data_IF_205912086045
#
_entry.id   IF_205912086045
#
_cell.length_a   1.000
_cell.length_b   1.000
_cell.length_c   1.000
_cell.angle_alpha   90.00
_cell.angle_beta   90.00
_cell.angle_gamma   90.00
#
_symmetry.space_group_name_H-M   'P 1'
#
loop_
_entity.id
_entity.type
_entity.pdbx_description
1 polymer ?
#
# COMPACT_ATOMS: atom_id res chain seq x y z
N UNK A 1 -14.03 -41.44 -62.14
CA UNK A 1 -14.19 -41.20 -60.39
C UNK A 1 -13.42 -41.96 -59.93
N UNK A 2 -12.91 -42.82 -59.23
CA UNK A 2 -12.28 -43.63 -58.21
C UNK A 2 -10.65 -42.36 -58.07
N UNK A 3 -10.25 -42.05 -58.86
CA UNK A 3 -8.92 -41.43 -58.77
C UNK A 3 -8.85 -40.16 -58.13
N UNK A 4 -10.21 -39.34 -57.91
CA UNK A 4 -10.15 -37.73 -57.39
C UNK A 4 -10.15 -38.03 -55.63
N UNK A 5 -11.12 -39.26 -55.42
CA UNK A 5 -10.93 -39.82 -54.20
C UNK A 5 -9.68 -40.15 -53.43
N UNK A 6 -9.02 -40.61 -54.19
CA UNK A 6 -7.77 -41.09 -53.56
C UNK A 6 -6.69 -40.04 -53.48
N UNK A 7 -6.73 -39.36 -54.51
CA UNK A 7 -6.19 -37.61 -54.05
C UNK A 7 -6.38 -36.99 -52.91
N UNK A 8 -7.65 -36.80 -52.66
CA UNK A 8 -8.42 -36.35 -51.63
C UNK A 8 -7.86 -36.33 -50.62
N UNK A 9 -8.11 -37.71 -50.31
CA UNK A 9 -7.32 -38.76 -49.01
C UNK A 9 -5.96 -38.50 -48.61
N UNK A 10 -5.53 -38.45 -49.71
CA UNK A 10 -3.65 -37.94 -49.51
C UNK A 10 -3.48 -37.04 -49.20
N UNK A 11 -3.97 -36.06 -49.93
CA UNK A 11 -4.15 -34.31 -49.71
C UNK A 11 -4.72 -34.34 -48.07
N UNK A 12 -5.79 -34.93 -47.58
CA UNK A 12 -6.50 -34.33 -46.34
C UNK A 12 -4.90 -35.16 -45.10
N UNK A 13 -4.76 -36.58 -45.68
CA UNK A 13 -3.56 -37.07 -44.71
C UNK A 13 -2.48 -36.66 -44.46
N UNK A 14 -1.77 -35.65 -46.00
CA UNK A 14 -0.70 -35.01 -45.74
C UNK A 14 -1.38 -33.65 -45.07
N UNK A 15 -2.35 -33.02 -44.54
CA UNK A 15 -3.02 -31.87 -44.11
C UNK A 15 -2.43 -32.40 -42.17
N UNK A 16 -2.97 -33.51 -42.39
CA UNK A 16 -2.96 -34.24 -40.75
C UNK A 16 -2.09 -34.28 -40.03
N UNK A 17 -0.99 -34.72 -41.29
CA UNK A 17 0.67 -34.81 -40.61
C UNK A 17 1.17 -33.82 -40.42
N UNK A 18 1.08 -32.80 -41.20
CA UNK A 18 1.33 -31.48 -41.27
C UNK A 18 0.84 -31.01 -40.02
N UNK A 19 0.31 -30.69 -39.84
CA UNK A 19 -0.95 -30.17 -38.22
C UNK A 19 -0.34 -31.13 -36.82
N UNK A 20 -0.14 -32.32 -37.26
CA UNK A 20 0.45 -33.25 -36.44
C UNK A 20 1.68 -32.33 -35.92
N UNK A 21 2.68 -32.39 -36.86
CA UNK A 21 4.27 -32.30 -36.71
C UNK A 21 3.99 -30.46 -36.17
N UNK A 22 3.13 -29.36 -36.69
CA UNK A 22 3.07 -28.56 -36.71
C UNK A 22 2.80 -28.01 -34.70
N UNK A 23 2.06 -29.05 -34.36
CA UNK A 23 1.51 -29.13 -32.77
C UNK A 23 2.75 -29.74 -32.00
N UNK A 24 3.79 -30.52 -32.54
CA UNK A 24 4.59 -31.36 -31.94
C UNK A 24 5.21 -30.30 -31.83
N UNK A 25 6.07 -29.68 -32.56
CA UNK A 25 6.67 -28.40 -32.91
C UNK A 25 6.70 -27.13 -32.10
N UNK A 26 5.29 -26.82 -31.48
CA UNK A 26 4.92 -26.10 -30.90
C UNK A 26 4.71 -26.12 -29.52
N UNK A 27 4.35 -27.28 -29.27
CA UNK A 27 4.76 -28.26 -27.90
C UNK A 27 6.21 -28.22 -27.40
N UNK A 28 7.13 -28.08 -28.11
CA UNK A 28 8.34 -28.49 -28.00
C UNK A 28 9.15 -27.00 -28.08
N UNK A 29 8.39 -25.87 -28.69
CA UNK A 29 8.82 -24.55 -28.19
C UNK A 29 8.09 -24.05 -26.99
N UNK A 30 7.01 -24.75 -26.61
CA UNK A 30 6.80 -24.46 -25.21
C UNK A 30 7.07 -24.67 -24.11
N UNK A 31 7.76 -26.00 -24.16
CA UNK A 31 8.68 -26.35 -23.36
C UNK A 31 9.88 -26.10 -22.91
N UNK A 32 10.20 -25.47 -24.18
CA UNK A 32 11.63 -25.15 -24.11
C UNK A 32 11.86 -23.66 -22.96
N UNK A 33 10.27 -22.85 -23.87
CA UNK A 33 10.38 -21.62 -23.04
C UNK A 33 9.99 -21.42 -21.41
N UNK A 34 9.26 -22.47 -21.74
CA UNK A 34 8.77 -22.89 -20.11
C UNK A 34 10.34 -23.33 -19.13
N UNK A 35 11.36 -24.07 -19.61
CA UNK A 35 12.20 -24.20 -19.06
C UNK A 35 13.48 -23.27 -18.79
N UNK A 36 13.45 -22.03 -20.24
CA UNK A 36 14.22 -20.77 -20.39
C UNK A 36 14.17 -20.40 -18.93
N UNK A 37 12.74 -20.06 -18.94
CA UNK A 37 11.75 -18.98 -18.23
C UNK A 37 12.12 -19.34 -16.49
N UNK A 38 11.77 -20.58 -16.41
CA UNK A 38 12.17 -21.02 -15.19
C UNK A 38 14.14 -20.80 -14.60
N UNK A 39 14.76 -21.26 -15.48
CA UNK A 39 16.10 -20.97 -15.01
C UNK A 39 17.22 -19.54 -15.53
N UNK A 40 15.88 -18.82 -15.97
CA UNK A 40 16.33 -17.36 -15.91
C UNK A 40 15.79 -16.47 -14.79
N UNK A 41 14.87 -16.61 -13.97
CA UNK A 41 13.79 -16.74 -13.18
C UNK A 41 13.77 -17.22 -12.87
N UNK A 42 14.40 -16.91 -10.98
CA UNK A 42 14.75 -17.82 -9.76
C UNK A 42 13.19 -17.20 -9.06
N UNK A 43 12.59 -17.72 -8.12
CA UNK A 43 11.71 -18.04 -7.54
C UNK A 43 11.19 -16.46 -6.82
N UNK A 44 12.07 -16.01 -6.59
CA UNK A 44 12.30 -14.76 -5.98
C UNK A 44 12.30 -13.44 -7.29
N UNK A 45 12.84 -13.46 -7.98
CA UNK A 45 12.79 -12.94 -9.51
C UNK A 45 11.40 -13.13 -10.37
N UNK A 46 10.46 -14.05 -10.29
CA UNK A 46 9.67 -14.14 -11.52
C UNK A 46 8.71 -13.11 -11.43
N UNK A 47 8.61 -12.81 -12.52
CA UNK A 47 7.38 -11.24 -12.74
C UNK A 47 6.38 -11.67 -12.33
N UNK A 48 5.63 -13.10 -12.49
CA UNK A 48 3.93 -12.94 -11.93
C UNK A 48 4.13 -13.25 -10.13
N UNK A 49 5.41 -13.81 -9.36
CA UNK A 49 5.25 -13.69 -8.18
C UNK A 49 5.63 -12.11 -7.63
N UNK A 50 6.39 -11.40 -8.30
CA UNK A 50 6.51 -10.04 -8.25
C UNK A 50 5.16 -9.17 -8.03
N UNK A 51 4.48 -9.05 -9.04
CA UNK A 51 2.99 -8.46 -9.13
C UNK A 51 2.11 -9.04 -7.92
N UNK A 52 1.60 -10.38 -7.64
CA UNK A 52 1.01 -10.89 -6.61
C UNK A 52 1.74 -9.95 -5.46
N UNK A 53 3.50 -10.12 -4.92
CA UNK A 53 3.50 -9.44 -3.81
C UNK A 53 3.31 -7.90 -3.95
N UNK A 54 3.65 -7.16 -5.12
CA UNK A 54 3.51 -6.23 -5.14
C UNK A 54 1.62 -5.60 -4.36
N UNK A 55 1.05 -5.94 -4.89
CA UNK A 55 -0.41 -6.43 -4.83
C UNK A 55 -0.96 -6.67 -3.62
N UNK A 56 -0.19 -7.08 -3.07
CA UNK A 56 -0.45 -7.81 -1.80
C UNK A 56 0.13 -6.79 -0.64
N UNK A 57 1.42 -6.00 -0.90
CA UNK A 57 1.81 -5.15 -0.45
C UNK A 57 1.03 -3.54 -0.60
N UNK A 58 0.60 -3.84 -1.50
CA UNK A 58 -0.53 -1.95 -1.55
C UNK A 58 -2.00 -2.27 -1.26
N UNK A 59 -2.69 -3.90 -0.95
CA UNK A 59 -3.59 -4.05 -0.33
C UNK A 59 -3.45 -3.87 1.31
N UNK A 60 -2.52 -4.61 1.70
CA UNK A 60 -2.03 -4.14 3.28
C UNK A 60 -1.75 -3.16 3.37
N UNK A 61 -0.82 -2.06 2.67
CA UNK A 61 -0.25 -0.74 2.86
C UNK A 61 -2.02 0.27 2.92
N UNK A 62 -3.29 -0.14 2.44
CA UNK A 62 -4.43 0.61 2.33
C UNK A 62 -5.02 0.08 3.29
N UNK A 63 -5.18 -0.83 3.58
CA UNK A 63 -5.43 -1.31 5.39
C UNK A 63 -4.92 -0.91 6.40
N UNK A 64 -3.55 -0.47 6.49
CA UNK A 64 -3.04 0.00 7.69
C UNK A 64 -3.22 1.58 7.38
N UNK A 65 -3.11 1.81 6.41
CA UNK A 65 -3.41 3.49 6.18
C UNK A 65 -4.69 3.95 6.97
N UNK A 66 -6.14 3.26 6.66
CA UNK A 66 -7.18 3.27 7.19
C UNK A 66 -7.00 3.01 8.67
N UNK A 67 -6.35 1.81 9.28
CA UNK A 67 -6.52 1.94 10.72
C UNK A 67 -5.57 2.86 11.35
N UNK A 68 -4.42 3.50 10.52
CA UNK A 68 -4.09 4.86 10.98
C UNK A 68 -4.64 5.56 11.24
N UNK A 69 -5.43 6.03 10.32
CA UNK A 69 -6.87 7.29 10.27
C UNK A 69 -7.45 6.80 11.67
N UNK A 70 -8.36 5.87 11.58
CA UNK A 70 -8.84 5.31 12.88
C UNK A 70 -8.41 5.43 14.09
N UNK A 71 -7.17 4.93 14.10
CA UNK A 71 -6.19 5.16 15.18
C UNK A 71 -6.28 6.46 15.82
N UNK A 72 -5.67 7.48 15.05
CA UNK A 72 -5.49 8.93 15.22
C UNK A 72 -6.75 9.80 15.17
N UNK A 73 -8.14 9.25 14.62
CA UNK A 73 -9.48 9.75 15.61
C UNK A 73 -9.97 9.04 16.49
N UNK A 74 -9.68 7.81 17.19
CA UNK A 74 -9.74 7.96 18.13
C UNK A 74 -8.72 8.60 19.59
N UNK A 75 -7.67 8.29 19.10
CA UNK A 75 -6.18 9.81 20.18
C UNK A 75 -6.89 10.86 19.97
N UNK A 76 -7.77 11.63 19.35
CA UNK A 76 -8.37 13.08 19.25
C UNK A 76 -9.49 13.05 19.89
N UNK A 77 -10.06 12.15 19.84
CA UNK A 77 -11.49 11.84 20.64
C UNK A 77 -10.98 11.80 22.01
N UNK A 78 -10.30 11.19 22.71
CA UNK A 78 -9.55 10.96 24.01
C UNK A 78 -8.99 12.13 24.27
N UNK A 79 -8.09 12.84 23.51
CA UNK A 79 -7.70 14.52 24.26
C UNK A 79 -8.70 14.97 24.02
N UNK A 80 -9.90 15.36 23.53
CA UNK A 80 -11.16 16.40 23.35
C UNK A 80 -11.76 16.01 25.03
N UNK A 81 -11.97 14.97 25.61
CA UNK A 81 -12.66 14.57 26.51
C UNK A 81 -11.78 14.55 27.84
N UNK A 82 -10.51 14.25 27.31
CA UNK A 82 -9.40 14.84 28.66
C UNK A 82 -9.80 16.10 28.67
N UNK A 83 -9.33 16.99 27.62
CA UNK A 83 -9.40 18.59 27.90
C UNK A 83 -10.82 18.90 28.56
N UNK A 84 -11.99 18.63 28.12
CA UNK A 84 -13.45 18.76 28.12
C UNK A 84 -13.56 18.76 29.87
N UNK A 85 -13.22 17.58 30.00
CA UNK A 85 -13.17 17.15 31.96
C UNK A 85 -12.23 17.65 32.39
N UNK A 86 -10.58 18.68 32.20
CA UNK A 86 -9.72 18.94 32.81
C UNK A 86 -10.77 20.08 32.74
N UNK A 87 -10.96 20.99 32.38
CA UNK A 87 -11.65 22.25 31.96
C UNK A 87 -12.53 22.67 32.85
N UNK A 88 -13.78 21.71 33.15
CA UNK A 88 -14.54 21.48 33.51
C UNK A 88 -14.26 21.52 35.45
N UNK A 89 -13.59 20.18 35.49
CA UNK A 89 -13.35 19.99 36.33
C UNK A 89 -12.22 21.34 37.40
N UNK A 90 -11.67 22.26 36.72
CA UNK A 90 -10.79 23.30 37.01
C UNK A 90 -12.10 24.37 37.25
N UNK A 91 -12.70 24.33 36.17
CA UNK A 91 -13.80 25.74 36.17
C UNK A 91 -14.42 25.74 37.80
N UNK A 92 -14.97 24.13 38.32
CA UNK A 92 -15.66 24.20 39.96
C UNK A 92 -14.48 23.97 40.75
N UNK A 93 -13.34 23.95 40.93
CA UNK A 93 -12.38 24.21 41.86
C UNK A 93 -12.41 25.82 41.82
N UNK A 94 -11.63 26.34 40.90
CA UNK A 94 -11.56 27.97 40.63
C UNK A 94 -13.01 28.46 41.67
N UNK A 95 -14.43 28.10 41.12
CA UNK A 95 -15.73 28.26 41.86
C UNK A 95 -15.53 27.54 43.59
N UNK A 96 -15.08 26.90 43.59
CA UNK A 96 -14.81 26.36 45.08
C UNK A 96 -14.00 27.33 45.96
N UNK A 97 -12.79 27.68 45.25
CA UNK A 97 -12.00 28.02 45.92
C UNK A 97 -12.57 30.03 46.20
N UNK A 98 -13.15 30.44 45.19
CA UNK A 98 -14.10 31.80 45.35
C UNK A 98 -14.84 31.65 46.65
N UNK A 99 -15.84 31.01 46.91
CA UNK A 99 -17.00 30.73 48.13
C UNK A 99 -15.71 30.59 49.19
N UNK A 100 -14.83 29.93 49.13
CA UNK A 100 -13.60 29.46 50.56
C UNK A 100 -12.68 30.88 50.39
N UNK A 101 -13.11 31.85 49.81
CA UNK A 101 -12.03 33.03 50.19
C UNK A 101 -10.27 33.31 49.91
N UNK A 102 -10.14 31.59 48.84
CA UNK A 102 -8.63 31.63 48.26
C UNK A 102 -8.44 32.33 47.37
N UNK A 103 -7.12 32.36 47.35
CA UNK A 103 -6.50 32.91 46.02
C UNK A 103 -6.68 32.03 44.62
N UNK A 104 -7.42 32.84 43.85
CA UNK A 104 -7.52 31.79 42.11
C UNK A 104 -6.56 31.81 41.61
N UNK A 105 -5.95 30.64 41.16
CA UNK A 105 -5.22 30.84 40.00
C UNK A 105 -5.70 30.80 38.83
N UNK A 106 -4.63 31.93 38.13
CA UNK A 106 -5.56 31.82 36.30
C UNK A 106 -5.06 30.65 35.70
N UNK A 107 -5.63 30.37 34.31
CA UNK A 107 -5.02 29.78 33.58
C UNK A 107 -3.65 29.84 33.31
N UNK A 108 -3.31 31.08 32.81
CA UNK A 108 -1.80 31.48 32.31
C UNK A 108 -1.21 31.94 33.45
N UNK A 109 -1.62 31.17 34.81
CA UNK A 109 0.13 31.16 35.70
C UNK A 109 -0.11 29.74 36.39
N UNK A 110 -0.94 28.91 35.82
CA UNK A 110 -0.47 27.26 36.19
C UNK A 110 -0.18 26.53 34.92
N UNK A 111 1.68 26.27 35.54
CA UNK A 111 2.35 25.42 34.45
C UNK A 111 1.96 24.26 34.28
N UNK A 112 1.21 23.37 34.82
CA UNK A 112 0.60 22.34 34.50
C UNK A 112 -0.52 22.33 33.28
N UNK A 113 -1.22 23.75 33.60
CA UNK A 113 -1.96 23.76 32.75
C UNK A 113 -1.27 24.40 31.64
N UNK A 114 -0.63 25.04 31.77
CA UNK A 114 0.10 25.81 30.26
C UNK A 114 0.88 23.95 29.75
N UNK A 115 1.64 23.72 30.05
CA UNK A 115 2.52 22.58 29.82
C UNK A 115 1.42 21.92 28.83
N UNK A 116 0.20 21.10 29.79
CA UNK A 116 -1.12 20.16 28.96
C UNK A 116 -1.33 21.07 27.34
N UNK A 117 -1.58 21.98 27.83
CA UNK A 117 -2.11 22.78 26.50
C UNK A 117 -1.28 22.82 25.38
N UNK A 118 0.08 23.12 26.10
CA UNK A 118 1.36 22.89 24.89
C UNK A 118 1.54 21.81 24.00
N UNK A 119 1.74 20.65 25.11
CA UNK A 119 1.50 19.31 24.29
C UNK A 119 0.47 19.10 23.79
N UNK A 120 -0.40 19.40 23.31
CA UNK A 120 -2.08 18.98 22.73
C UNK A 120 -1.59 20.01 21.59
N UNK A 121 -1.26 21.39 21.26
CA UNK A 121 -0.54 21.83 20.32
C UNK A 121 0.16 21.39 19.62
N UNK A 122 1.14 20.98 19.99
CA UNK A 122 2.70 20.40 19.62
C UNK A 122 2.04 19.22 18.76
N UNK A 123 1.45 17.73 19.17
CA UNK A 123 0.87 17.00 19.08
C UNK A 123 -0.53 16.92 17.40
N UNK A 124 -1.20 18.08 17.44
CA UNK A 124 -2.40 18.85 16.75
C UNK A 124 -1.14 19.62 15.38
N UNK A 125 -0.15 20.04 15.79
CA UNK A 125 0.94 20.74 14.25
C UNK A 125 1.44 19.38 14.18
N UNK A 126 1.97 18.22 14.21
CA UNK A 126 2.29 17.68 14.34
C UNK A 126 1.69 16.48 13.24
N UNK A 127 0.54 15.86 13.60
CA UNK A 127 -0.48 15.08 12.98
C UNK A 127 -1.31 16.29 11.08
N UNK A 128 -1.30 17.70 11.58
CA UNK A 128 -1.51 18.30 10.20
C UNK A 128 0.04 18.43 9.19
N UNK A 129 0.86 18.35 9.91
CA UNK A 129 2.18 18.11 9.05
C UNK A 129 2.25 17.12 8.40
N UNK A 130 1.91 16.05 9.36
CA UNK A 130 2.13 14.28 8.06
C UNK A 130 1.46 14.26 7.15
N UNK A 131 -0.23 14.88 7.03
CA UNK A 131 -1.38 15.19 6.09
C UNK A 131 -0.83 15.60 5.38
N UNK A 132 -0.22 16.48 5.13
CA UNK A 132 -0.03 17.68 4.08
C UNK A 132 1.63 16.80 3.17
N UNK A 133 2.38 16.13 4.14
CA UNK A 133 3.29 15.90 2.89
C UNK A 133 3.31 14.26 2.13
N UNK A 134 1.50 13.63 2.66
CA UNK A 134 1.34 12.21 2.02
C UNK A 134 0.45 12.84 0.43
N UNK A 135 0.36 14.04 0.13
CA UNK A 135 -0.37 14.49 -1.08
C UNK A 135 0.80 15.09 -1.74
N UNK A 136 2.07 15.57 -1.23
CA UNK A 136 2.97 15.48 -2.59
C UNK A 136 3.91 14.08 -2.82
N UNK A 137 3.78 13.06 -1.91
CA UNK A 137 4.65 11.83 -2.80
C UNK A 137 4.45 11.36 -3.98
N UNK A 138 2.79 12.11 -4.30
CA UNK A 138 2.36 10.90 -5.66
C UNK A 138 3.20 11.07 -6.71
N UNK A 139 4.62 11.72 -6.84
CA UNK A 139 5.37 12.02 -8.03
C UNK A 139 6.34 10.56 -7.79
N UNK A 140 5.78 9.44 -8.04
CA UNK A 140 5.78 8.83 -9.81
C UNK A 140 7.52 8.85 -10.03
N UNK A 141 8.26 9.23 -9.85
CA UNK A 141 10.05 8.53 -9.71
C UNK A 141 10.11 7.45 -9.97
N UNK A 142 9.29 6.61 -11.17
CA UNK A 142 9.51 5.88 -12.52
C UNK A 142 10.33 4.10 -11.60
N UNK A 143 9.43 4.13 -11.22
CA UNK A 143 9.68 2.49 -10.36
C UNK A 143 9.80 1.25 -11.91
N UNK A 144 9.54 1.72 -13.22
CA UNK A 144 9.44 0.62 -14.23
C UNK A 144 10.89 0.99 -14.67
N UNK A 145 11.18 2.88 -14.64
CA UNK A 145 12.61 2.89 -15.30
C UNK A 145 13.70 2.44 -13.91
N UNK A 146 13.50 1.87 -13.12
CA UNK A 146 14.53 1.42 -11.95
C UNK A 146 14.50 -0.11 -12.63
N UNK A 147 13.33 -0.59 -12.78
CA UNK A 147 13.59 -2.29 -12.93
C UNK A 147 13.67 -2.36 -14.27
N UNK A 148 13.41 -1.90 -15.28
CA UNK A 148 14.19 -2.46 -16.69
C UNK A 148 15.57 -1.65 -16.72
N UNK A 149 16.30 -0.70 -16.17
CA UNK A 149 17.25 -0.56 -16.38
C UNK A 149 18.83 -1.35 -15.94
N UNK A 150 17.95 -2.23 -15.08
CA UNK A 150 18.93 -3.34 -14.51
C UNK A 150 18.95 -4.68 -14.89
N UNK A 151 18.13 -4.93 -16.27
CA UNK A 151 17.85 -5.96 -17.06
C UNK A 151 18.32 -6.05 -17.92
N UNK A 152 19.02 -5.29 -18.44
CA UNK A 152 20.08 -5.38 -19.54
C UNK A 152 21.84 -5.34 -19.29
N UNK A 153 22.19 -6.13 -19.58
CA UNK A 153 23.79 -6.33 -19.72
C UNK A 153 24.21 -5.79 -20.92
N UNK A 154 24.88 -4.63 -20.45
CA UNK A 154 25.79 -3.75 -21.38
C UNK A 154 26.33 -4.87 -22.54
N UNK A 155 26.58 -4.48 -23.58
CA UNK A 155 27.04 -5.29 -25.00
C UNK A 155 28.51 -5.79 -24.67
#
# INVERSE_FOLDING_TARGET
MRHYHDYHHRAVDGLVTFLSKSHHDLNLVSFKLEKEFQHVYSDNTNPMKLVSRINKIQQELASIQEQCRELLAAKQDVIDKARATLVLNRSLLQKLQTHAGLPIIDDSNDPEFVNFSQVIEEWTAHVRAGTDNENQESASEDINHLLFSAIVPGN
#
